data_IF_923421828056
#
_entry.id   IF_923421828056
#
_cell.length_a   1.000
_cell.length_b   1.000
_cell.length_c   1.000
_cell.angle_alpha   90.00
_cell.angle_beta   90.00
_cell.angle_gamma   90.00
#
_symmetry.space_group_name_H-M   'P 1'
#
loop_
_entity.id
_entity.type
_entity.pdbx_description
1 polymer ?
#
# COMPACT_ATOMS: atom_id res chain seq x y z
N UNK A 1 34.88 1.27 -8.54
CA UNK A 1 34.17 -0.37 -8.13
C UNK A 1 32.01 0.77 -8.19
N UNK A 2 31.73 0.21 -9.34
CA UNK A 2 30.13 0.25 -9.25
C UNK A 2 29.32 -0.04 -8.05
N UNK A 3 28.35 1.33 -8.12
CA UNK A 3 28.10 1.07 -6.90
C UNK A 3 27.15 -0.05 -6.69
N UNK A 4 27.01 -0.20 -5.31
CA UNK A 4 26.38 -1.86 -4.86
C UNK A 4 24.62 -1.30 -5.53
N UNK A 5 23.81 -0.51 -5.65
CA UNK A 5 22.46 -0.59 -6.28
C UNK A 5 22.61 -0.32 -7.99
N UNK A 6 23.69 0.28 -8.42
CA UNK A 6 23.75 -0.31 -9.71
C UNK A 6 24.21 -1.61 -10.18
N UNK A 7 25.39 -2.02 -9.70
CA UNK A 7 25.40 -3.79 -9.68
C UNK A 7 24.13 -4.69 -9.76
N UNK A 8 23.17 -4.52 -8.71
CA UNK A 8 22.27 -5.50 -7.96
C UNK A 8 21.09 -4.89 -8.95
N UNK A 9 20.63 -3.52 -9.47
CA UNK A 9 19.64 -3.33 -10.71
C UNK A 9 20.11 -3.64 -11.96
N UNK A 10 21.24 -4.05 -12.56
CA UNK A 10 21.65 -5.09 -13.89
C UNK A 10 21.44 -6.08 -13.30
N UNK A 11 21.68 -6.70 -12.26
CA UNK A 11 21.72 -8.12 -11.99
C UNK A 11 20.13 -8.60 -11.72
N UNK A 12 19.62 -7.39 -11.07
CA UNK A 12 18.01 -7.80 -11.23
C UNK A 12 17.52 -7.59 -12.15
N UNK A 13 17.29 -6.40 -12.98
CA UNK A 13 16.43 -6.29 -14.46
C UNK A 13 17.12 -7.76 -15.12
N UNK A 14 18.17 -8.46 -14.85
CA UNK A 14 18.45 -9.72 -15.87
C UNK A 14 17.83 -10.94 -15.42
N UNK A 15 17.20 -10.79 -13.86
CA UNK A 15 17.02 -11.82 -13.06
C UNK A 15 15.46 -12.26 -13.18
N UNK A 16 14.83 -10.62 -13.00
CA UNK A 16 13.16 -10.47 -12.77
C UNK A 16 12.71 -10.51 -14.36
N UNK A 17 13.41 -10.57 -15.19
CA UNK A 17 12.82 -11.05 -16.65
C UNK A 17 12.33 -12.05 -16.59
N UNK A 18 13.27 -13.65 -15.98
CA UNK A 18 12.94 -14.92 -16.17
C UNK A 18 12.14 -15.32 -14.61
N UNK A 19 12.31 -14.33 -13.39
CA UNK A 19 11.20 -14.79 -12.26
C UNK A 19 10.01 -14.43 -12.60
N UNK A 20 9.72 -13.24 -13.23
CA UNK A 20 8.33 -12.82 -13.24
C UNK A 20 7.54 -13.10 -14.39
N UNK A 21 8.11 -13.90 -15.28
CA UNK A 21 7.36 -14.25 -16.73
C UNK A 21 7.34 -15.82 -16.13
N UNK A 22 8.12 -16.43 -15.38
CA UNK A 22 8.17 -18.22 -15.13
C UNK A 22 6.24 -18.60 -14.87
N UNK A 23 5.89 -19.23 -15.63
CA UNK A 23 4.69 -19.73 -15.79
C UNK A 23 5.26 -21.00 -15.18
N UNK A 24 4.50 -21.44 -14.16
CA UNK A 24 4.23 -22.68 -13.51
C UNK A 24 4.43 -23.77 -14.01
N UNK A 25 4.79 -24.97 -14.29
CA UNK A 25 5.08 -25.74 -15.29
C UNK A 25 3.66 -26.00 -15.80
N UNK A 26 2.85 -26.01 -16.63
CA UNK A 26 1.64 -26.31 -16.98
C UNK A 26 1.26 -27.58 -16.45
N UNK A 27 0.84 -28.13 -15.65
CA UNK A 27 0.25 -29.82 -15.22
C UNK A 27 -0.02 -30.03 -16.53
N UNK A 28 0.40 -31.24 -16.90
CA UNK A 28 0.42 -32.25 -18.12
C UNK A 28 -1.09 -32.24 -17.90
N UNK A 29 -2.06 -31.82 -19.08
CA UNK A 29 -3.53 -32.10 -19.09
C UNK A 29 -4.33 -33.06 -19.03
N UNK A 30 -5.20 -33.71 -18.01
CA UNK A 30 -5.55 -34.93 -17.84
C UNK A 30 -6.28 -35.26 -19.05
N UNK A 31 -6.20 -36.76 -19.47
CA UNK A 31 -6.70 -37.03 -20.59
C UNK A 31 -8.44 -36.46 -20.81
N UNK A 32 -8.79 -35.73 -21.75
CA UNK A 32 -9.94 -35.79 -21.84
C UNK A 32 -11.22 -36.68 -21.54
N UNK A 33 -11.72 -36.51 -20.37
CA UNK A 33 -13.26 -37.84 -20.26
C UNK A 33 -13.99 -37.91 -21.17
N UNK A 34 -14.84 -38.36 -21.91
CA UNK A 34 -15.61 -38.50 -22.91
C UNK A 34 -16.62 -37.89 -22.50
N UNK A 35 -17.80 -37.11 -22.85
CA UNK A 35 -18.81 -36.37 -22.77
C UNK A 35 -20.09 -37.09 -22.43
N UNK A 36 -20.75 -37.08 -21.58
CA UNK A 36 -22.25 -38.07 -21.47
C UNK A 36 -22.98 -37.60 -22.26
N UNK A 37 -23.94 -38.29 -22.71
CA UNK A 37 -24.87 -37.37 -23.52
C UNK A 37 -26.49 -37.09 -23.03
N UNK A 38 -26.44 -35.91 -24.28
CA UNK A 38 -27.62 -34.73 -23.72
C UNK A 38 -28.92 -36.15 -23.28
N UNK A 39 -29.62 -35.86 -21.90
CA UNK A 39 -30.72 -35.83 -21.54
C UNK A 39 -31.95 -35.19 -22.53
N UNK A 40 -33.49 -35.62 -22.65
CA UNK A 40 -34.14 -34.56 -23.50
C UNK A 40 -34.76 -33.83 -22.51
N UNK A 41 -35.37 -32.70 -23.53
CA UNK A 41 -36.16 -31.19 -22.83
C UNK A 41 -37.11 -32.06 -22.86
N UNK A 42 -38.58 -31.65 -20.87
CA UNK A 42 -39.53 -31.61 -21.40
C UNK A 42 -40.37 -30.07 -21.67
N UNK A 43 -41.38 -30.17 -21.39
CA UNK A 43 -42.27 -29.15 -22.41
C UNK A 43 -43.00 -27.85 -21.47
N UNK A 44 -43.19 -27.27 -21.24
CA UNK A 44 -43.43 -25.98 -20.45
C UNK A 44 -45.27 -25.88 -20.62
N UNK A 45 -45.84 -25.49 -19.50
CA UNK A 45 -47.17 -24.89 -19.41
C UNK A 45 -47.69 -24.34 -18.35
N UNK A 46 -48.31 -23.37 -18.05
CA UNK A 46 -48.38 -22.15 -18.48
C UNK A 46 -49.11 -21.37 -17.55
N UNK A 47 -48.54 -20.01 -17.29
CA UNK A 47 -49.12 -18.48 -16.11
C UNK A 47 -50.50 -18.36 -15.63
N UNK A 48 -50.05 -17.92 -14.17
CA UNK A 48 -51.16 -17.61 -13.76
C UNK A 48 -50.76 -15.81 -13.21
N UNK A 49 -51.21 -15.44 -13.47
CA UNK A 49 -51.42 -13.69 -13.00
C UNK A 49 -51.69 -13.55 -11.67
N UNK A 50 -51.06 -12.69 -10.75
CA UNK A 50 -52.17 -11.37 -10.25
C UNK A 50 -51.00 -10.33 -9.34
N UNK A 51 -50.23 -9.17 -9.51
CA UNK A 51 -50.49 -8.15 -9.27
C UNK A 51 -49.61 -7.74 -8.04
N UNK A 52 -48.51 -6.80 -7.96
CA UNK A 52 -48.24 -5.65 -7.12
C UNK A 52 -47.20 -5.34 -6.14
N UNK A 53 -46.41 -4.56 -7.12
CA UNK A 53 -45.96 -3.20 -6.30
C UNK A 53 -44.84 -2.42 -7.73
N UNK A 54 -45.34 -0.87 -7.64
CA UNK A 54 -44.35 -0.60 -8.85
C UNK A 54 -43.75 -0.11 -7.16
N UNK A 55 -42.29 -0.36 -7.50
CA UNK A 55 -41.32 1.51 -7.36
C UNK A 55 -40.71 1.58 -8.17
N UNK A 56 -40.74 3.01 -8.55
CA UNK A 56 -40.57 4.12 -9.67
C UNK A 56 -39.46 4.74 -8.70
N UNK A 57 -38.24 5.50 -8.94
CA UNK A 57 -37.82 6.81 -8.15
C UNK A 57 -36.28 6.52 -8.83
N UNK A 58 -36.21 7.16 -9.96
CA UNK A 58 -36.02 8.95 -10.21
C UNK A 58 -34.88 8.94 -9.37
N UNK A 59 -33.80 9.48 -10.11
CA UNK A 59 -32.60 9.96 -9.83
C UNK A 59 -32.88 11.53 -9.44
N UNK A 60 -31.70 12.27 -8.20
CA UNK A 60 -32.35 13.65 -7.65
C UNK A 60 -30.75 13.70 -7.09
N UNK A 61 -30.79 15.29 -6.33
CA UNK A 61 -28.68 15.50 -6.89
C UNK A 61 -28.30 15.33 -5.39
N UNK A 62 -26.82 14.96 -5.35
CA UNK A 62 -25.74 15.17 -4.51
C UNK A 62 -26.42 16.30 -3.54
N UNK A 63 -27.21 15.86 -2.22
CA UNK A 63 -26.83 17.03 -1.11
C UNK A 63 -25.76 16.64 -0.57
N UNK A 64 -24.93 17.98 -0.06
CA UNK A 64 -23.70 18.39 0.43
C UNK A 64 -23.47 17.58 1.57
N UNK A 65 -21.99 17.12 2.20
CA UNK A 65 -22.04 16.83 3.32
C UNK A 65 -22.33 17.59 4.56
N UNK A 66 -23.54 17.24 5.65
CA UNK A 66 -23.91 17.42 6.90
C UNK A 66 -22.47 16.82 7.79
N UNK A 67 -21.96 17.43 8.44
CA UNK A 67 -20.81 17.29 9.56
C UNK A 67 -21.56 15.75 10.35
N UNK A 68 -20.73 15.01 10.08
CA UNK A 68 -20.69 13.53 10.52
C UNK A 68 -19.68 13.66 11.99
N UNK A 69 -19.82 14.84 13.28
CA UNK A 69 -19.29 13.96 14.41
C UNK A 69 -20.24 12.57 15.09
N UNK A 70 -19.74 12.26 15.56
CA UNK A 70 -20.01 11.43 16.81
C UNK A 70 -20.38 9.76 16.71
N UNK A 71 -20.00 8.74 17.25
CA UNK A 71 -20.18 7.23 17.95
C UNK A 71 -19.96 6.25 16.68
N UNK A 72 -18.81 6.00 17.22
CA UNK A 72 -18.28 3.93 16.69
C UNK A 72 -18.50 3.56 15.20
N UNK A 73 -18.39 4.44 14.06
CA UNK A 73 -18.48 3.87 12.92
C UNK A 73 -17.15 3.92 12.46
N UNK A 74 -16.91 2.82 11.88
CA UNK A 74 -15.26 2.91 11.07
C UNK A 74 -15.46 3.82 10.06
N UNK A 75 -15.20 5.32 9.47
CA UNK A 75 -15.17 5.82 8.50
C UNK A 75 -15.09 4.90 7.31
N UNK A 76 -16.12 4.87 6.41
CA UNK A 76 -15.81 4.09 5.06
C UNK A 76 -14.89 4.50 3.97
N UNK A 77 -14.32 5.77 4.40
CA UNK A 77 -12.81 6.04 3.44
C UNK A 77 -12.27 5.08 2.99
N UNK A 78 -12.18 4.30 3.71
CA UNK A 78 -10.63 3.05 3.27
C UNK A 78 -11.50 2.38 1.58
N UNK A 79 -13.28 2.22 1.60
CA UNK A 79 -13.46 2.01 0.32
C UNK A 79 -13.35 2.49 -0.75
N UNK A 80 -12.83 4.09 -1.18
CA UNK A 80 -12.72 4.94 -1.40
C UNK A 80 -11.31 4.51 -1.96
N UNK A 81 -10.30 4.28 -0.87
CA UNK A 81 -8.99 3.91 -1.73
C UNK A 81 -8.52 2.51 -1.53
N UNK A 82 -10.30 1.90 -2.25
CA UNK A 82 -9.99 0.94 -2.82
C UNK A 82 -9.80 -0.48 -1.67
N UNK A 83 -10.28 -0.21 -0.32
CA UNK A 83 -9.33 -1.59 0.41
C UNK A 83 -11.01 -2.26 0.50
N UNK A 84 -10.67 -3.94 0.95
CA UNK A 84 -11.43 -4.80 0.71
C UNK A 84 -12.33 -4.90 2.12
N UNK A 85 -11.65 -4.04 3.28
CA UNK A 85 -12.45 -4.04 4.24
C UNK A 85 -10.97 -3.24 5.79
N UNK A 86 -11.98 -2.07 6.32
CA UNK A 86 -11.02 -1.68 7.18
C UNK A 86 -10.01 -1.91 8.05
N UNK A 87 -10.48 -3.65 8.23
CA UNK A 87 -9.57 -4.33 8.93
C UNK A 87 -8.44 -5.02 8.32
N UNK A 88 -8.39 -5.36 6.95
CA UNK A 88 -7.46 -5.47 6.52
C UNK A 88 -6.58 -4.56 5.77
N UNK A 89 -6.73 -2.96 5.66
CA UNK A 89 -5.87 -1.62 6.09
C UNK A 89 -5.35 -1.86 6.97
N UNK A 90 -6.17 -1.62 8.18
CA UNK A 90 -5.29 -1.64 9.24
C UNK A 90 -4.13 -2.32 9.92
N UNK A 91 -4.40 -3.65 9.52
CA UNK A 91 -2.83 -4.60 9.57
C UNK A 91 -1.85 -4.47 8.51
N UNK A 92 -2.23 -3.63 7.34
CA UNK A 92 -1.12 -3.45 6.95
C UNK A 92 0.18 -2.25 7.47
N UNK A 93 -1.06 -1.29 7.80
CA UNK A 93 -0.44 -0.43 8.57
C UNK A 93 0.35 -0.49 9.62
N UNK A 94 -0.47 -1.27 10.57
CA UNK A 94 0.13 -2.13 11.50
C UNK A 94 1.71 -2.69 11.30
N UNK A 95 1.78 -3.70 9.69
CA UNK A 95 3.06 -4.05 9.21
C UNK A 95 3.96 -2.91 8.93
N UNK A 96 3.90 -1.72 8.09
CA UNK A 96 4.29 -0.89 8.36
C UNK A 96 5.59 -0.41 9.64
N UNK A 97 4.13 0.02 10.36
CA UNK A 97 4.73 0.56 11.70
C UNK A 97 5.64 -0.33 12.39
N UNK A 98 6.06 -1.53 12.35
CA UNK A 98 6.56 -2.83 12.93
C UNK A 98 7.45 -2.90 11.90
N UNK A 99 7.90 -2.79 10.23
CA UNK A 99 8.59 -3.12 9.48
C UNK A 99 9.62 -1.41 9.54
N UNK A 100 9.02 -0.46 10.19
CA UNK A 100 9.85 0.63 10.57
C UNK A 100 10.80 0.86 11.98
N UNK A 101 10.08 0.11 12.84
CA UNK A 101 10.05 0.13 13.92
C UNK A 101 9.80 2.05 14.78
N UNK A 102 8.53 1.70 14.15
CA UNK A 102 8.20 3.29 14.18
C UNK A 102 7.83 3.58 15.94
N UNK A 103 8.87 4.89 16.03
CA UNK A 103 8.81 5.56 17.14
C UNK A 103 8.31 6.95 17.36
N UNK A 104 7.55 7.43 16.32
CA UNK A 104 7.22 9.07 16.08
C UNK A 104 8.26 9.61 15.50
N UNK A 105 8.39 10.91 15.37
CA UNK A 105 9.20 11.99 14.83
C UNK A 105 8.01 12.27 12.86
N UNK A 106 8.99 12.71 11.93
CA UNK A 106 8.48 12.91 10.79
C UNK A 106 8.26 12.10 9.66
N UNK A 107 6.99 12.28 9.54
CA UNK A 107 6.18 11.05 8.17
C UNK A 107 6.02 11.80 6.67
N UNK A 108 6.20 11.24 6.21
CA UNK A 108 6.14 11.67 4.76
C UNK A 108 4.90 10.18 4.40
N UNK A 109 3.64 10.28 3.77
CA UNK A 109 2.31 9.29 3.72
C UNK A 109 2.56 9.27 2.06
N UNK A 110 3.54 8.36 1.02
CA UNK A 110 3.55 8.51 -0.24
C UNK A 110 2.52 8.14 -0.82
N UNK A 111 1.18 8.90 -1.39
CA UNK A 111 0.44 8.35 -1.70
C UNK A 111 -1.10 7.42 -0.76
N UNK A 112 -1.29 8.98 -0.02
CA UNK A 112 -1.94 8.98 1.37
C UNK A 112 -3.43 8.74 1.18
N UNK A 113 -3.79 8.79 -0.35
CA UNK A 113 -4.96 8.30 -0.29
C UNK A 113 -6.17 9.68 0.64
N UNK A 114 -6.91 9.28 1.36
CA UNK A 114 -7.87 10.15 1.94
C UNK A 114 -7.46 10.41 3.48
N UNK A 115 -6.34 9.92 3.58
CA UNK A 115 -5.51 10.24 4.77
C UNK A 115 -5.87 9.14 6.03
N UNK A 116 -5.78 7.68 5.85
CA UNK A 116 -6.39 6.55 6.68
C UNK A 116 -5.25 6.38 7.80
N UNK A 117 -3.93 6.34 6.75
CA UNK A 117 -2.89 6.13 7.76
C UNK A 117 -2.43 7.20 8.79
N UNK A 118 -2.74 8.84 8.63
CA UNK A 118 -2.83 10.19 9.77
C UNK A 118 -3.86 9.00 10.64
N UNK A 119 -5.26 8.62 10.84
CA UNK A 119 -6.11 8.13 11.88
C UNK A 119 -5.56 7.10 12.36
N UNK A 120 -4.87 6.88 11.85
CA UNK A 120 -4.17 5.43 12.36
C UNK A 120 -3.04 5.77 13.52
N UNK A 121 -2.37 6.66 12.75
CA UNK A 121 -0.76 6.96 13.83
C UNK A 121 -1.55 8.23 15.40
N UNK A 122 -2.70 8.79 14.83
CA UNK A 122 -3.25 9.17 15.98
C UNK A 122 -3.64 8.80 16.95
N UNK A 123 -4.12 7.49 16.90
CA UNK A 123 -4.30 6.29 18.03
C UNK A 123 -2.87 5.67 18.69
N UNK A 124 -2.34 6.21 18.16
CA UNK A 124 -1.02 5.81 19.19
C UNK A 124 -0.36 6.74 19.99
N UNK A 125 -0.04 6.59 21.47
CA UNK A 125 0.84 7.72 22.11
C UNK A 125 2.17 7.95 21.82
N UNK A 126 2.27 8.57 20.25
CA UNK A 126 3.69 8.70 19.94
C UNK A 126 3.92 10.29 19.51
N UNK A 127 5.18 10.80 19.78
CA UNK A 127 4.55 12.44 18.87
C UNK A 127 5.12 12.31 17.48
N UNK A 128 4.29 12.44 16.70
CA UNK A 128 4.68 13.02 14.95
C UNK A 128 4.39 13.88 14.31
N UNK A 129 4.73 14.54 12.91
CA UNK A 129 4.54 15.10 12.11
C UNK A 129 3.87 14.69 11.30
N UNK A 130 3.37 15.18 10.25
CA UNK A 130 2.61 14.30 9.00
C UNK A 130 2.54 14.87 7.83
N UNK A 131 3.15 14.40 6.61
CA UNK A 131 2.67 15.17 5.21
C UNK A 131 2.26 14.03 4.52
N UNK A 132 1.01 14.27 4.23
CA UNK A 132 0.67 13.27 3.26
C UNK A 132 0.87 13.61 1.43
N UNK A 133 0.79 12.84 0.72
CA UNK A 133 1.04 13.52 -1.01
C UNK A 133 0.08 12.60 -1.63
N UNK A 134 -0.69 12.66 -2.57
CA UNK A 134 -1.26 11.87 -3.46
C UNK A 134 -1.26 12.42 -5.02
N UNK A 135 -1.59 11.63 -6.27
CA UNK A 135 -1.43 12.04 -6.87
C UNK A 135 -2.70 12.60 -7.55
N UNK A 136 -3.68 12.00 -6.63
CA UNK A 136 -5.33 12.10 -7.01
C UNK A 136 -6.19 13.43 -6.00
N UNK A 137 -6.20 14.85 -7.21
CA UNK A 137 -7.03 16.09 -6.55
C UNK A 137 -7.57 15.29 -5.32
N UNK A 138 -8.87 14.35 -6.05
CA UNK A 138 -10.29 14.30 -5.09
C UNK A 138 -9.39 13.39 -4.08
N UNK A 139 -8.58 12.46 -3.84
CA UNK A 139 -7.48 12.00 -2.24
C UNK A 139 -7.36 13.05 -1.82
N UNK A 140 -6.54 14.02 -2.24
CA UNK A 140 -5.98 15.16 -1.54
C UNK A 140 -7.38 16.43 -0.54
N UNK A 141 -8.13 16.39 -1.71
CA UNK A 141 -9.40 16.99 -1.00
C UNK A 141 -9.88 16.10 -0.05
N UNK A 142 -10.13 14.61 -0.32
CA UNK A 142 -10.82 13.99 1.11
C UNK A 142 -9.97 14.46 1.78
N UNK A 143 -8.75 13.93 2.08
CA UNK A 143 -8.05 13.70 3.24
C UNK A 143 -7.79 15.21 3.90
N UNK A 144 -7.53 16.51 3.20
CA UNK A 144 -7.61 17.96 3.97
C UNK A 144 -9.10 17.92 4.74
N UNK A 145 -10.47 17.60 4.00
CA UNK A 145 -11.54 17.64 4.15
C UNK A 145 -12.35 17.03 5.81
N UNK A 146 -11.40 15.85 5.72
CA UNK A 146 -11.08 15.00 6.86
C UNK A 146 -10.39 15.24 8.19
N UNK A 147 -9.67 17.04 7.81
CA UNK A 147 -8.68 17.38 9.06
C UNK A 147 -7.47 16.69 9.13
N UNK A 148 -6.60 16.01 8.08
CA UNK A 148 -5.25 15.93 7.85
C UNK A 148 -4.58 17.45 7.68
N UNK A 149 -3.89 17.36 8.59
CA UNK A 149 -3.32 18.84 8.55
C UNK A 149 -2.34 19.24 6.85
N UNK A 150 -1.68 18.73 6.60
CA UNK A 150 -0.58 18.77 5.74
C UNK A 150 -0.82 18.20 4.33
N UNK A 151 -1.38 18.10 3.52
CA UNK A 151 -1.97 17.39 2.55
C UNK A 151 -1.44 17.45 1.16
N UNK A 152 -0.57 17.17 0.34
CA UNK A 152 -0.12 17.87 -1.45
C UNK A 152 -0.71 17.11 -2.58
N UNK A 153 -1.02 17.84 -3.34
CA UNK A 153 -1.14 16.93 -4.66
C UNK A 153 0.29 17.24 -5.32
N UNK A 154 0.59 15.98 -5.96
CA UNK A 154 1.99 15.47 -6.79
C UNK A 154 2.23 15.18 -7.65
N UNK A 155 2.39 15.39 -8.72
CA UNK A 155 2.90 14.56 -9.73
C UNK A 155 3.21 12.93 -9.69
N UNK A 156 3.34 12.02 -10.86
CA UNK A 156 4.14 10.99 -11.10
C UNK A 156 5.53 10.95 -10.41
N UNK A 157 5.78 12.06 -10.86
CA UNK A 157 7.65 12.01 -11.59
C UNK A 157 8.11 12.97 -9.53
N UNK A 158 7.26 13.09 -8.71
CA UNK A 158 7.48 13.50 -7.81
C UNK A 158 8.81 12.97 -6.77
N UNK A 159 9.33 13.94 -6.02
CA UNK A 159 10.62 13.35 -5.35
C UNK A 159 10.66 14.38 -4.48
N UNK A 160 10.32 13.93 -2.87
CA UNK A 160 10.45 14.68 -2.18
C UNK A 160 11.41 15.47 -1.49
N UNK A 161 11.71 16.91 -1.63
CA UNK A 161 12.27 17.92 -1.27
C UNK A 161 13.08 17.93 -0.19
N UNK A 162 13.08 17.37 0.82
CA UNK A 162 13.73 17.18 2.19
C UNK A 162 13.54 15.78 2.63
N UNK A 163 14.24 15.15 3.69
CA UNK A 163 14.30 14.09 4.22
C UNK A 163 13.26 14.32 5.33
N UNK A 164 12.54 12.75 5.86
CA UNK A 164 11.61 12.28 6.62
C UNK A 164 12.40 11.53 7.77
N UNK A 165 11.99 11.53 8.82
CA UNK A 165 12.04 10.14 9.79
C UNK A 165 11.63 8.79 8.84
N UNK A 166 10.46 8.92 8.63
CA UNK A 166 9.99 7.84 8.03
C UNK A 166 9.25 8.25 6.61
N UNK A 167 9.35 7.70 5.88
CA UNK A 167 8.48 7.40 4.24
C UNK A 167 7.81 6.26 3.79
N UNK A 168 6.53 6.26 4.06
CA UNK A 168 5.78 5.22 4.10
C UNK A 168 4.67 5.08 2.93
N UNK A 169 4.63 3.95 2.30
CA UNK A 169 3.81 4.10 0.98
C UNK A 169 2.73 2.79 1.43
N UNK A 170 1.37 3.09 1.24
CA UNK A 170 0.46 1.85 1.47
C UNK A 170 -0.48 1.75 0.11
N UNK A 171 -0.12 0.24 -0.49
CA UNK A 171 -1.06 0.12 -1.51
C UNK A 171 -0.99 1.13 -3.04
N UNK A 172 0.41 1.99 -2.88
CA UNK A 172 0.57 2.73 -4.24
C UNK A 172 1.15 1.78 -5.36
N UNK A 173 1.92 0.63 -4.79
CA UNK A 173 2.38 -0.79 -6.04
C UNK A 173 0.85 -1.43 -5.97
N UNK A 174 -0.03 -0.95 -6.73
CA UNK A 174 -1.14 -2.23 -7.01
C UNK A 174 -1.32 -2.61 -8.67
N UNK A 175 -0.41 -2.16 -9.42
CA UNK A 175 -1.19 -2.15 -11.03
C UNK A 175 -0.13 -2.28 -11.61
N UNK A 176 -0.05 -3.12 -12.43
CA UNK A 176 1.19 -2.96 -13.59
C UNK A 176 1.48 -2.60 -14.44
N UNK A 177 2.41 -1.78 -14.60
CA UNK A 177 3.10 -1.12 -15.88
C UNK A 177 3.62 -2.07 -16.74
N UNK A 178 2.79 -1.95 -18.05
CA UNK A 178 3.13 -3.45 -19.05
C UNK A 178 4.92 -2.51 -19.96
N UNK A 179 4.99 -1.39 -19.55
CA UNK A 179 6.43 -0.94 -20.19
C UNK A 179 7.31 -0.66 -19.24
N UNK A 180 7.00 -1.09 -17.85
CA UNK A 180 8.02 -0.78 -16.89
C UNK A 180 7.58 -1.86 -15.49
N UNK A 181 7.74 -3.35 -15.90
CA UNK A 181 7.69 -4.58 -14.82
C UNK A 181 7.67 -3.97 -13.11
N UNK A 182 9.04 -2.99 -13.48
CA UNK A 182 10.17 -2.52 -12.08
C UNK A 182 9.90 -1.00 -11.75
N UNK A 183 8.71 -0.50 -12.23
CA UNK A 183 8.28 0.98 -11.72
C UNK A 183 8.41 1.35 -10.25
N UNK A 184 8.11 0.59 -9.93
CA UNK A 184 8.41 0.38 -8.17
C UNK A 184 9.52 0.84 -7.69
N UNK A 185 10.73 0.17 -8.32
CA UNK A 185 11.94 0.49 -7.46
C UNK A 185 12.41 1.60 -7.59
N UNK A 186 12.81 2.77 -8.62
CA UNK A 186 13.33 3.65 -8.00
C UNK A 186 12.25 4.62 -7.28
N UNK A 187 11.45 4.57 -7.23
CA UNK A 187 10.36 4.88 -5.93
C UNK A 187 11.11 4.45 -4.76
N UNK A 188 11.19 2.98 -4.23
CA UNK A 188 11.44 2.27 -3.44
C UNK A 188 12.70 2.82 -3.10
N UNK A 189 13.52 3.19 -3.80
CA UNK A 189 14.95 3.72 -3.25
C UNK A 189 14.77 5.28 -2.98
N UNK A 190 13.67 6.38 -3.73
CA UNK A 190 13.44 7.24 -3.78
C UNK A 190 13.03 7.58 -1.89
N UNK A 191 12.19 7.00 -1.62
CA UNK A 191 11.68 6.48 -0.39
C UNK A 191 12.53 6.13 1.04
N UNK A 192 13.66 5.61 0.65
CA UNK A 192 14.50 5.45 1.20
C UNK A 192 15.90 6.02 1.27
N UNK A 193 16.30 7.18 0.38
CA UNK A 193 17.19 8.11 0.05
C UNK A 193 16.49 9.46 0.75
N UNK A 194 14.97 9.67 0.91
CA UNK A 194 14.69 10.74 1.84
C UNK A 194 13.74 10.68 3.13
N UNK A 195 14.34 9.41 3.51
CA UNK A 195 13.95 8.65 4.91
C UNK A 195 15.56 8.95 5.91
N UNK A 196 15.10 9.30 6.86
CA UNK A 196 16.38 9.67 8.06
C UNK A 196 16.91 8.10 8.67
N UNK A 197 15.27 7.96 9.06
CA UNK A 197 15.86 6.54 9.80
C UNK A 197 14.75 4.81 9.02
N UNK A 198 13.77 5.44 8.44
CA UNK A 198 13.76 4.11 7.35
C UNK A 198 12.63 4.36 6.16
N UNK A 199 12.30 3.74 5.53
CA UNK A 199 11.03 3.70 4.28
C UNK A 199 10.58 2.31 4.63
N UNK A 200 9.13 2.16 3.99
CA UNK A 200 8.29 0.79 3.98
C UNK A 200 7.41 1.38 2.95
N UNK A 201 7.01 -0.02 2.25
CA UNK A 201 5.68 -0.17 0.98
C UNK A 201 5.22 -1.37 1.57
N UNK A 202 3.70 -1.39 1.21
CA UNK A 202 3.02 -2.70 0.81
C UNK A 202 2.85 -3.35 -0.44
N UNK A 203 2.73 -4.35 -0.92
CA UNK A 203 2.81 -5.15 -2.17
C UNK A 203 2.13 -6.19 -1.72
N UNK A 204 0.57 -6.62 -3.03
CA UNK A 204 0.29 -7.41 -3.37
C UNK A 204 1.42 -8.85 -3.48
N UNK A 205 1.07 -9.92 -2.67
CA UNK A 205 1.91 -10.94 -2.48
C UNK A 205 1.72 -12.24 -4.06
N UNK A 206 2.71 -12.55 -4.46
CA UNK A 206 2.88 -13.93 -5.44
C UNK A 206 2.14 -14.81 -5.23
N UNK A 207 2.33 -15.22 -3.78
CA UNK A 207 1.22 -16.26 -3.84
C UNK A 207 0.02 -16.01 -3.31
N UNK A 208 -0.92 -14.83 -3.20
CA UNK A 208 -2.56 -14.42 -3.11
C UNK A 208 -3.25 -15.76 -3.79
N UNK A 209 -4.35 -16.47 -3.62
CA UNK A 209 -4.60 -17.68 -4.11
C UNK A 209 -5.28 -16.91 -5.56
N UNK A 210 -5.21 -17.91 -6.66
CA UNK A 210 -6.01 -17.54 -7.93
C UNK A 210 -7.18 -16.97 -8.67
N UNK A 211 -7.91 -17.59 -7.40
CA UNK A 211 -9.04 -16.96 -7.52
C UNK A 211 -9.41 -15.21 -7.13
N UNK A 212 -8.38 -14.94 -6.41
CA UNK A 212 -8.04 -13.61 -5.84
C UNK A 212 -7.34 -12.78 -6.80
N UNK A 213 -6.98 -13.21 -7.47
CA UNK A 213 -6.04 -12.58 -8.42
C UNK A 213 -6.67 -11.32 -9.80
N UNK A 214 -5.98 -10.34 -10.45
CA UNK A 214 -6.45 -9.45 -11.24
C UNK A 214 -5.42 -9.36 -12.29
N UNK A 215 -6.09 -9.56 -13.44
CA UNK A 215 -5.15 -9.80 -14.42
C UNK A 215 -4.41 -8.08 -14.55
N UNK A 216 -4.74 -7.17 -14.43
CA UNK A 216 -3.77 -5.44 -14.36
C UNK A 216 -3.23 -5.53 -13.17
N UNK A 217 -3.32 -6.86 -11.79
CA UNK A 217 -2.28 -6.22 -10.48
C UNK A 217 -1.16 -6.65 -10.40
N UNK A 218 -0.17 -5.78 -9.83
CA UNK A 218 1.40 -6.14 -9.65
C UNK A 218 1.24 -7.17 -8.26
N UNK A 219 1.27 -8.40 -8.48
CA UNK A 219 1.80 -9.31 -7.69
C UNK A 219 3.55 -9.88 -7.58
N UNK A 220 4.27 -9.48 -6.33
CA UNK A 220 5.44 -9.90 -6.22
C UNK A 220 5.65 -10.62 -5.60
N UNK A 221 6.77 -11.82 -5.89
CA UNK A 221 7.16 -12.65 -4.83
C UNK A 221 8.50 -12.06 -3.69
N UNK A 222 8.15 -12.45 -2.46
CA UNK A 222 8.81 -12.02 -1.25
C UNK A 222 10.67 -12.24 -0.68
N UNK A 223 10.72 -13.57 -2.24
CA UNK A 223 12.06 -13.40 -1.79
C UNK A 223 12.73 -12.20 -3.24
N UNK A 224 12.23 -12.24 -3.95
CA UNK A 224 12.31 -11.16 -4.46
C UNK A 224 12.55 -9.72 -4.28
N UNK A 225 11.38 -9.54 -3.16
CA UNK A 225 11.42 -8.12 -2.67
C UNK A 225 12.70 -8.05 -1.71
N UNK A 226 12.89 -9.52 -1.19
CA UNK A 226 14.46 -9.46 -0.05
C UNK A 226 15.15 -9.22 -1.04
N UNK A 227 16.10 -9.96 -2.08
CA UNK A 227 16.77 -9.04 -3.11
C UNK A 227 17.30 -7.68 -3.36
N UNK A 228 16.24 -7.02 -3.37
CA UNK A 228 16.16 -5.61 -4.14
C UNK A 228 16.17 -4.68 -2.74
N UNK A 229 15.72 -5.34 -1.43
CA UNK A 229 15.41 -4.63 0.16
C UNK A 229 17.18 -4.51 0.18
N UNK A 230 18.17 -6.29 0.23
CA UNK A 230 19.47 -6.50 0.34
C UNK A 230 20.12 -5.17 -0.35
N UNK A 231 20.01 -4.74 -1.79
CA UNK A 231 20.76 -4.17 -2.79
C UNK A 231 20.77 -2.74 -2.20
N UNK A 232 19.32 -2.74 -1.69
CA UNK A 232 19.47 -0.88 -0.87
C UNK A 232 20.17 -0.26 0.56
N UNK A 233 19.73 -1.29 1.30
CA UNK A 233 20.55 -0.84 2.04
C UNK A 233 21.07 -2.58 3.25
N UNK A 234 21.82 -2.42 4.68
CA UNK A 234 22.11 -3.43 5.26
C UNK A 234 21.24 -4.28 6.08
N UNK A 235 20.14 -3.27 6.44
CA UNK A 235 19.21 -3.36 7.39
C UNK A 235 17.82 -3.22 6.92
N UNK A 236 17.73 -4.46 6.69
CA UNK A 236 16.16 -4.50 5.95
C UNK A 236 15.21 -5.87 6.39
N UNK A 237 14.14 -5.48 6.31
CA UNK A 237 12.84 -6.72 6.58
C UNK A 237 12.10 -6.95 5.90
N UNK A 238 11.69 -8.02 5.21
CA UNK A 238 9.96 -8.66 4.90
C UNK A 238 9.58 -9.27 5.54
N UNK A 239 8.34 -8.65 5.88
CA UNK A 239 7.08 -9.33 6.52
C UNK A 239 6.10 -9.72 5.70
N UNK A 240 6.12 -10.94 5.38
CA UNK A 240 4.88 -12.03 4.33
C UNK A 240 4.07 -12.95 5.53
N UNK A 241 3.96 -12.65 6.71
CA UNK A 241 3.43 -13.18 8.15
C UNK A 241 2.08 -12.50 8.23
N UNK A 242 1.66 -11.58 7.82
CA UNK A 242 1.22 -11.08 8.72
C UNK A 242 -0.72 -10.77 8.12
N UNK A 243 -0.57 -11.33 6.52
CA UNK A 243 -1.70 -11.27 6.57
C UNK A 243 -2.44 -12.40 5.87
N UNK A 244 -3.86 -12.35 6.43
CA UNK A 244 -4.54 -13.54 6.12
C UNK A 244 -4.33 -13.99 4.29
N UNK A 245 -4.14 -15.51 4.30
CA UNK A 245 -3.77 -16.27 3.04
C UNK A 245 -3.18 -15.68 1.91
N UNK A 246 -1.64 -14.95 2.70
CA UNK A 246 -0.72 -15.00 2.27
C UNK A 246 -0.72 -13.51 1.59
N UNK A 247 -1.77 -12.92 1.28
CA UNK A 247 -2.58 -12.03 0.53
C UNK A 247 -1.18 -10.32 0.09
N UNK A 248 -0.73 -10.17 1.05
CA UNK A 248 0.11 -9.55 1.46
C UNK A 248 1.58 -9.40 1.46
N UNK A 249 2.42 -8.58 1.34
CA UNK A 249 4.04 -8.12 2.45
C UNK A 249 3.94 -6.95 2.66
N UNK A 250 5.36 -6.49 3.40
CA UNK A 250 5.76 -5.34 3.65
C UNK A 250 6.80 -5.55 3.58
N UNK A 251 7.29 -4.37 2.83
CA UNK A 251 9.13 -4.28 2.86
C UNK A 251 9.17 -3.08 3.93
N UNK A 252 10.30 -3.16 4.84
CA UNK A 252 11.25 -2.29 5.45
C UNK A 252 12.63 -1.83 5.45
N UNK A 253 13.30 -0.88 4.73
CA UNK A 253 14.01 -0.20 4.44
C UNK A 253 14.35 0.61 5.73
N UNK A 254 15.38 0.00 6.59
CA UNK A 254 16.16 1.09 7.65
C UNK A 254 16.92 1.44 7.47
N UNK A 255 17.82 2.70 7.91
CA UNK A 255 19.08 3.75 8.00
C UNK A 255 20.16 2.84 8.82
N UNK A 256 21.49 2.50 8.38
CA UNK A 256 22.86 1.89 8.79
C UNK A 256 22.43 2.61 10.24
N UNK A 257 22.05 3.89 11.03
CA UNK A 257 22.21 4.24 12.39
C UNK A 257 20.90 4.51 13.22
N UNK A 258 20.16 3.61 12.98
CA UNK A 258 18.99 3.43 14.08
C UNK A 258 18.95 2.75 15.13
N UNK A 259 19.93 2.50 15.83
CA UNK A 259 19.81 2.53 17.88
C UNK A 259 20.17 3.70 18.56
N UNK A 260 19.75 4.25 19.05
CA UNK A 260 19.56 5.38 20.42
C UNK A 260 20.67 6.45 20.29
N UNK A 261 20.76 7.40 18.77
CA UNK A 261 21.60 8.65 18.70
C UNK A 261 20.58 9.56 18.73
N UNK A 262 19.32 10.04 19.27
CA UNK A 262 18.23 10.64 19.38
C UNK A 262 18.29 11.21 21.03
N UNK A 263 19.21 10.77 21.76
CA UNK A 263 20.05 11.08 22.79
C UNK A 263 20.63 12.44 23.25
N UNK A 264 21.42 12.86 22.23
CA UNK A 264 22.71 13.75 22.12
C UNK A 264 22.23 15.35 21.43
N UNK A 265 20.81 15.63 21.16
CA UNK A 265 21.03 17.26 20.58
C UNK A 265 19.52 17.31 21.74
N UNK A 266 19.36 17.53 22.89
CA UNK A 266 18.35 18.46 23.44
C UNK A 266 19.19 18.19 25.16
N UNK A 267 20.52 18.44 25.24
CA UNK A 267 21.41 19.09 26.49
C UNK A 267 21.17 20.34 26.24
N UNK A 268 20.86 21.13 26.94
CA UNK A 268 20.51 22.38 27.69
C UNK A 268 21.87 23.32 27.81
N UNK A 269 21.57 23.89 26.35
CA UNK A 269 22.98 25.30 26.66
C UNK A 269 22.75 25.38 28.08
N UNK A 270 23.51 26.06 28.47
CA UNK A 270 23.49 26.96 29.68
C UNK A 270 24.02 27.93 29.38
N UNK A 271 22.77 28.91 30.03
CA UNK A 271 22.69 30.52 29.52
C UNK A 271 23.76 31.51 29.88
N UNK A 272 24.32 32.75 29.07
CA UNK A 272 25.56 33.13 30.00
C UNK A 272 24.93 34.24 30.81
N UNK A 273 25.77 34.88 31.45
CA UNK A 273 25.67 35.43 32.52
C UNK A 273 25.11 36.89 31.86
N UNK A 274 24.43 37.33 32.40
CA UNK A 274 23.98 38.68 31.88
C UNK A 274 24.99 39.74 33.08
N UNK A 275 25.02 40.98 32.07
CA UNK A 275 26.10 42.31 32.70
C UNK A 275 25.11 42.58 34.05
#
# INVERSE_FOLDING_TARGET
>A
MPDRRTTVRASLISAFHDDLFATEPTEPSAPNKPSAPNEPNEPNEPAKSTEGLRGGSTEGPLGGPAALGGAGGVDPAWRLAGWGSAALQRIRFDALLRATAFAGGTVLDWGCGPGDLYFHLTKLDLPFTYVGTDIDPRMVELASSRGVPDVRLVDLDFRPERTYDYVLASGIFQFQDPDDPLYFLPILEAMYDNSARAAAATFLSAHRRAADKAPDELYVDAATIARIAAAITDRWVVDHAYHPDAGDLTVGLRAAGGTAAAVRASGSAPSPPRP
#
